data_IF_227252567089
#
_entry.id   IF_227252567089
#
_cell.length_a   1.000
_cell.length_b   1.000
_cell.length_c   1.000
_cell.angle_alpha   90.00
_cell.angle_beta   90.00
_cell.angle_gamma   90.00
#
_symmetry.space_group_name_H-M   'P 1'
#
loop_
_entity.id
_entity.type
_entity.pdbx_description
1 polymer ?
#
# COMPACT_ATOMS: atom_id res chain seq x y z
N UNK A 1 3.77 13.93 -16.04
CA UNK A 1 5.09 14.33 -15.57
C UNK A 1 5.79 13.13 -14.77
N UNK A 2 5.44 13.41 -13.47
CA UNK A 2 5.54 11.92 -12.33
C UNK A 2 5.43 10.60 -12.89
N UNK A 3 4.42 9.77 -13.06
CA UNK A 3 4.15 9.06 -13.61
C UNK A 3 4.53 8.82 -14.29
N UNK A 4 4.55 9.42 -15.56
CA UNK A 4 5.56 9.05 -17.04
C UNK A 4 7.29 9.33 -17.11
N UNK A 5 8.07 9.45 -15.83
CA UNK A 5 9.66 9.61 -15.46
C UNK A 5 9.24 8.33 -14.88
N UNK A 6 8.87 8.28 -13.89
CA UNK A 6 9.19 7.10 -13.16
C UNK A 6 9.00 5.73 -13.95
N UNK A 7 7.59 5.24 -14.50
CA UNK A 7 7.93 4.56 -15.96
C UNK A 7 8.81 4.25 -16.42
N UNK A 8 9.00 5.06 -17.26
CA UNK A 8 10.08 5.25 -18.26
C UNK A 8 11.55 5.05 -17.80
N UNK A 9 11.95 5.10 -16.31
CA UNK A 9 12.92 4.52 -15.30
C UNK A 9 12.77 3.09 -15.41
N UNK A 10 11.57 2.37 -14.65
CA UNK A 10 11.39 1.35 -14.37
C UNK A 10 11.01 0.45 -15.44
N UNK A 11 10.89 0.67 -16.91
CA UNK A 11 10.96 0.17 -18.15
C UNK A 11 12.48 -0.02 -18.61
N UNK A 12 13.59 0.90 -18.42
CA UNK A 12 14.55 0.60 -18.34
C UNK A 12 15.33 -0.31 -17.83
N UNK A 13 14.83 0.22 -16.36
CA UNK A 13 15.41 -0.76 -15.54
C UNK A 13 15.29 -2.35 -15.22
N UNK A 14 13.90 -2.55 -15.67
CA UNK A 14 13.44 -3.90 -15.90
C UNK A 14 13.39 -4.51 -17.04
N UNK A 15 14.54 -4.19 -18.10
CA UNK A 15 14.71 -4.53 -19.20
C UNK A 15 13.56 -5.39 -19.70
N UNK A 16 12.43 -3.94 -20.66
CA UNK A 16 10.75 -4.10 -20.56
C UNK A 16 10.89 -5.24 -21.80
N UNK A 17 10.46 -6.69 -22.11
CA UNK A 17 10.51 -7.03 -23.04
C UNK A 17 8.59 -7.93 -22.67
N UNK A 18 8.01 -7.59 -23.60
CA UNK A 18 6.52 -8.07 -23.68
C UNK A 18 6.00 -8.73 -22.02
N UNK A 19 5.79 -9.72 -22.71
CA UNK A 19 5.30 -10.49 -21.09
C UNK A 19 6.18 -11.29 -20.45
N UNK A 20 7.45 -11.20 -20.58
CA UNK A 20 8.65 -11.44 -19.67
C UNK A 20 9.33 -10.51 -19.07
N UNK A 21 9.58 -9.58 -19.19
CA UNK A 21 9.81 -8.62 -18.10
C UNK A 21 8.59 -7.02 -18.11
N UNK A 22 8.17 -6.34 -17.07
CA UNK A 22 7.98 -5.12 -16.94
C UNK A 22 7.39 -4.58 -16.25
N UNK A 23 5.93 -3.91 -16.50
CA UNK A 23 5.40 -2.83 -15.35
C UNK A 23 4.20 -4.35 -15.12
N UNK A 24 3.61 -4.54 -13.92
CA UNK A 24 3.26 -5.17 -13.32
C UNK A 24 1.52 -4.68 -13.13
N UNK A 25 1.61 -3.38 -13.02
CA UNK A 25 0.50 -2.62 -12.55
C UNK A 25 0.64 -1.22 -12.78
N UNK A 26 -0.33 0.25 -13.32
CA UNK A 26 -0.07 1.13 -13.57
C UNK A 26 0.50 1.92 -12.39
N UNK A 27 1.45 3.31 -12.45
CA UNK A 27 1.86 3.83 -11.24
C UNK A 27 0.95 4.81 -10.44
N UNK A 28 0.69 3.78 -9.15
CA UNK A 28 -0.36 4.85 -8.51
C UNK A 28 0.45 6.24 -7.73
N UNK A 29 -0.56 7.54 -7.84
CA UNK A 29 0.00 8.58 -7.20
C UNK A 29 -1.14 9.09 -6.72
N UNK A 30 -1.68 8.38 -5.79
CA UNK A 30 -3.23 8.77 -4.87
C UNK A 30 -2.53 9.90 -3.89
N UNK A 31 -3.82 11.24 -4.21
CA UNK A 31 -3.28 12.20 -3.63
C UNK A 31 -4.32 12.15 -2.40
N UNK A 32 -3.68 12.78 -1.26
CA UNK A 32 -5.10 13.18 0.39
C UNK A 32 -5.86 12.04 0.37
N UNK A 33 -7.20 12.17 0.55
CA UNK A 33 -8.01 11.24 0.75
C UNK A 33 -7.97 10.13 0.11
N UNK A 34 -8.09 10.07 -0.99
CA UNK A 34 -7.62 9.09 -2.20
C UNK A 34 -6.68 8.18 -1.68
N UNK A 35 -6.59 7.45 -1.47
CA UNK A 35 -6.15 6.01 -0.31
C UNK A 35 -5.38 5.45 -1.70
N UNK A 36 -5.91 5.04 -2.63
CA UNK A 36 -5.41 3.74 -3.79
C UNK A 36 -6.12 4.05 -5.20
N UNK A 37 -5.30 3.30 -6.37
CA UNK A 37 -5.61 3.01 -7.38
C UNK A 37 -6.28 4.79 -8.08
N UNK A 38 -5.38 5.83 -7.82
CA UNK A 38 -5.65 6.74 -8.68
C UNK A 38 -3.70 6.85 -9.58
N UNK A 39 -4.46 7.12 -10.71
CA UNK A 39 -3.41 7.36 -11.74
C UNK A 39 -3.78 8.60 -12.99
N UNK A 40 -3.41 9.83 -12.93
CA UNK A 40 -3.29 10.53 -13.81
C UNK A 40 -3.89 9.92 -15.38
N UNK A 41 -5.13 10.00 -16.53
CA UNK A 41 -5.46 10.00 -17.48
C UNK A 41 -4.84 10.89 -18.30
N UNK A 42 -4.80 11.25 -19.53
CA UNK A 42 -4.85 12.16 -20.57
C UNK A 42 -5.50 13.09 -20.37
N UNK A 43 -5.04 14.36 -20.11
CA UNK A 43 -5.28 15.60 -19.98
C UNK A 43 -5.71 16.09 -18.29
N UNK A 44 -5.49 15.15 -17.76
CA UNK A 44 -5.00 15.64 -16.21
C UNK A 44 -3.87 16.70 -15.89
N UNK A 45 -4.67 17.72 -15.43
CA UNK A 45 -4.04 18.86 -14.68
C UNK A 45 -3.39 18.69 -13.73
N UNK A 46 -3.53 17.65 -12.94
CA UNK A 46 -3.48 18.00 -11.19
C UNK A 46 -1.64 18.11 -11.21
N UNK A 47 -1.37 18.97 -10.21
CA UNK A 47 0.22 19.61 -9.59
C UNK A 47 -0.26 18.87 -7.88
N UNK A 48 1.17 18.37 -8.31
CA UNK A 48 1.47 17.97 -6.48
C UNK A 48 1.94 18.90 -5.73
N UNK A 49 1.41 19.65 -5.16
CA UNK A 49 1.35 20.38 -3.81
C UNK A 49 2.49 20.56 -2.72
N UNK A 50 3.00 20.82 -1.94
CA UNK A 50 3.50 20.85 -0.73
C UNK A 50 3.04 20.21 0.35
N UNK A 51 1.71 20.39 0.08
CA UNK A 51 0.72 19.65 1.59
C UNK A 51 0.32 18.56 1.37
N UNK A 52 0.65 18.03 -0.07
CA UNK A 52 0.00 16.81 -0.60
C UNK A 52 0.58 15.53 0.12
N UNK A 53 -0.25 14.51 0.41
CA UNK A 53 0.30 12.91 0.88
C UNK A 53 -0.31 12.41 -0.37
N UNK A 54 0.94 11.59 -1.09
CA UNK A 54 0.69 11.13 -2.32
C UNK A 54 1.59 9.42 -2.19
N UNK A 55 0.97 9.02 -2.21
CA UNK A 55 1.12 7.35 -1.96
C UNK A 55 1.38 6.84 -3.58
N UNK A 56 2.76 6.50 -3.50
CA UNK A 56 3.65 6.34 -4.86
C UNK A 56 3.69 4.54 -4.49
N UNK A 57 2.66 3.92 -5.43
CA UNK A 57 2.61 2.74 -5.31
C UNK A 57 2.69 1.71 -6.89
N UNK A 58 3.74 1.02 -7.21
CA UNK A 58 3.68 0.91 -8.45
C UNK A 58 4.27 -0.29 -8.73
N UNK A 59 4.45 -1.39 -9.73
CA UNK A 59 4.72 -2.99 -9.76
C UNK A 59 5.45 -3.16 -10.71
N UNK A 60 6.56 -4.06 -10.71
CA UNK A 60 7.50 -4.72 -11.83
C UNK A 60 7.16 -6.30 -11.89
N UNK A 61 7.88 -7.14 -12.29
CA UNK A 61 7.68 -8.39 -12.83
C UNK A 61 8.85 -9.05 -13.99
N UNK A 62 9.36 -10.08 -13.47
CA UNK A 62 9.90 -11.11 -14.22
C UNK A 62 9.24 -12.61 -14.44
N UNK A 63 9.07 -12.96 -15.57
CA UNK A 63 8.11 -14.21 -15.97
C UNK A 63 6.93 -14.27 -14.77
N UNK A 64 6.03 -13.09 -14.72
CA UNK A 64 4.53 -12.96 -14.08
C UNK A 64 5.02 -12.70 -12.70
N UNK A 65 6.24 -13.30 -12.22
CA UNK A 65 6.69 -12.85 -10.73
C UNK A 65 6.78 -11.12 -10.39
N UNK A 66 5.54 -11.14 -9.71
CA UNK A 66 5.39 -9.47 -9.64
C UNK A 66 6.08 -9.26 -8.14
N UNK A 67 6.27 -7.45 -8.14
CA UNK A 67 7.13 -7.40 -6.76
C UNK A 67 5.45 -6.31 -6.29
N UNK A 68 4.98 -6.12 -5.85
CA UNK A 68 4.39 -5.03 -5.54
C UNK A 68 4.41 -4.47 -4.24
N UNK A 69 5.13 -3.07 -4.24
CA UNK A 69 5.59 -2.09 -3.18
C UNK A 69 5.25 -0.35 -3.32
N UNK A 70 4.84 -0.38 -2.25
CA UNK A 70 4.65 1.17 -1.99
C UNK A 70 5.36 2.23 -0.88
N UNK A 71 5.34 3.38 -1.48
CA UNK A 71 5.58 4.08 -0.06
C UNK A 71 4.90 5.70 -0.06
N UNK A 72 4.66 6.17 0.78
CA UNK A 72 4.17 8.13 0.66
C UNK A 72 5.18 9.14 0.78
N UNK A 73 4.79 9.74 -0.19
CA UNK A 73 5.63 10.82 0.09
C UNK A 73 5.01 12.03 0.55
N UNK A 74 5.88 12.65 1.30
CA UNK A 74 5.16 14.03 1.93
C UNK A 74 6.11 15.06 1.96
N UNK A 75 6.38 16.47 1.50
CA UNK A 75 7.00 17.59 1.70
C UNK A 75 7.01 18.03 3.13
N UNK A 76 5.78 18.28 3.40
CA UNK A 76 5.65 18.87 4.92
C UNK A 76 5.18 18.26 6.01
N UNK A 77 6.42 17.99 6.91
CA UNK A 77 6.62 17.26 8.08
C UNK A 77 5.73 17.39 9.41
N UNK A 78 4.59 17.68 9.18
CA UNK A 78 3.62 17.42 9.79
C UNK A 78 2.85 16.67 9.61
N UNK A 79 2.78 15.84 8.54
CA UNK A 79 2.64 14.11 8.75
C UNK A 79 3.41 12.84 8.40
N UNK A 80 4.53 13.54 9.06
CA UNK A 80 5.64 12.47 9.88
C UNK A 80 5.12 11.38 10.93
N UNK A 81 4.67 11.96 11.40
CA UNK A 81 3.48 10.97 12.79
C UNK A 81 2.81 9.88 11.60
N UNK A 82 2.00 10.87 10.90
CA UNK A 82 1.02 9.55 10.05
C UNK A 82 1.68 8.07 9.77
N UNK A 83 2.88 9.30 8.71
CA UNK A 83 3.53 8.52 7.92
C UNK A 83 4.47 7.42 8.76
N UNK A 84 5.25 7.15 10.18
CA UNK A 84 5.40 6.84 10.72
C UNK A 84 4.46 5.48 11.47
N UNK A 85 2.65 6.32 11.87
CA UNK A 85 2.07 4.55 12.48
C UNK A 85 1.94 4.13 11.13
N UNK A 86 1.87 4.22 9.93
CA UNK A 86 1.12 3.07 8.60
C UNK A 86 2.58 2.26 8.87
N UNK A 87 3.61 3.37 8.45
CA UNK A 87 5.03 2.46 8.99
C UNK A 87 5.16 1.32 9.40
N UNK A 88 5.04 1.41 10.59
CA UNK A 88 5.07 0.45 11.74
C UNK A 88 3.78 -0.54 11.74
N UNK A 89 3.21 0.04 11.60
CA UNK A 89 1.62 -1.25 10.91
C UNK A 89 2.05 -2.08 10.26
N UNK A 90 2.36 -1.29 8.95
CA UNK A 90 3.04 -2.59 7.78
C UNK A 90 4.09 -3.36 8.19
N UNK A 91 5.12 -2.94 9.03
CA UNK A 91 6.01 -3.51 9.56
C UNK A 91 5.77 -4.78 10.64
N UNK A 92 4.76 -4.10 11.38
CA UNK A 92 3.65 -5.38 12.29
C UNK A 92 3.52 -6.55 11.38
N UNK A 93 2.76 -6.36 10.67
CA UNK A 93 1.76 -7.34 9.71
C UNK A 93 2.84 -7.85 8.94
N UNK A 94 4.35 -7.09 8.45
CA UNK A 94 4.87 -8.40 7.82
C UNK A 94 5.66 -9.45 8.59
N UNK A 95 5.98 -8.67 9.93
CA UNK A 95 6.87 -9.64 11.34
C UNK A 95 5.88 -10.73 11.52
N UNK A 96 4.28 -10.24 11.97
CA UNK A 96 3.36 -11.37 12.30
C UNK A 96 3.23 -12.61 10.97
N UNK A 97 3.56 -11.83 9.94
CA UNK A 97 3.44 -12.89 8.52
C UNK A 97 4.07 -13.90 8.42
N UNK A 98 3.40 -15.35 8.71
CA UNK A 98 4.45 -16.81 8.11
C UNK A 98 3.06 -17.88 8.09
N UNK A 99 3.58 -18.97 7.83
CA UNK A 99 3.43 -20.12 7.13
C UNK A 99 2.46 -20.65 8.51
N UNK A 100 0.62 -21.30 8.40
CA UNK A 100 0.10 -21.49 9.16
C UNK A 100 -0.74 -20.34 10.51
N UNK A 101 -0.29 -18.98 10.09
CA UNK A 101 -0.82 -17.48 11.17
C UNK A 101 -2.16 -17.75 10.17
N UNK A 102 -3.05 -17.66 10.75
CA UNK A 102 -4.25 -16.82 10.45
C UNK A 102 -4.14 -15.19 9.62
N UNK A 103 -4.95 -14.93 8.53
CA UNK A 103 -5.13 -13.57 8.29
C UNK A 103 -5.99 -12.80 8.90
N UNK A 104 -6.72 -13.23 9.51
CA UNK A 104 -7.29 -12.50 11.13
C UNK A 104 -6.70 -11.65 12.07
N UNK A 105 -5.37 -12.23 12.67
CA UNK A 105 -4.31 -12.40 13.44
C UNK A 105 -3.46 -11.31 12.95
N UNK A 106 -3.26 -11.46 11.94
CA UNK A 106 -2.27 -10.12 11.13
C UNK A 106 -3.07 -9.00 11.08
N UNK A 107 -4.19 -9.00 10.90
CA UNK A 107 -5.42 -7.86 10.84
C UNK A 107 -5.19 -7.33 12.44
N UNK A 108 -5.56 -7.98 13.27
CA UNK A 108 -5.67 -7.44 14.21
C UNK A 108 -4.52 -6.89 15.28
N UNK A 109 -3.64 -6.95 14.73
CA UNK A 109 -1.67 -7.06 14.93
C UNK A 109 -1.62 -5.37 14.49
N UNK A 110 -1.92 -5.74 13.38
CA UNK A 110 -1.99 -3.66 12.26
C UNK A 110 -2.87 -3.17 12.94
N UNK A 111 -4.04 -3.33 13.06
CA UNK A 111 -5.08 -2.46 13.79
C UNK A 111 -4.51 -2.06 14.86
N UNK A 112 -3.67 -2.76 16.14
CA UNK A 112 -3.51 -2.65 17.52
C UNK A 112 -2.07 -1.55 17.34
N UNK A 113 -1.05 -1.89 16.59
CA UNK A 113 -0.28 -0.57 16.30
C UNK A 113 -0.63 0.37 15.54
N UNK A 114 -1.24 0.53 14.55
CA UNK A 114 -1.89 1.84 13.78
C UNK A 114 -2.99 2.54 14.73
N UNK A 115 -3.65 1.70 15.43
CA UNK A 115 -4.76 2.97 16.32
C UNK A 115 -4.31 3.01 18.10
N UNK A 116 -2.76 2.50 17.62
CA UNK A 116 -2.03 3.49 19.49
C UNK A 116 -1.14 4.76 18.86
N UNK A 117 -1.53 5.18 17.24
CA UNK A 117 -0.88 6.59 16.89
C UNK A 117 -1.97 7.55 17.13
N UNK A 118 -1.75 8.54 17.68
CA UNK A 118 -2.10 10.02 17.58
C UNK A 118 -1.27 10.63 16.93
N UNK A 119 -1.84 11.29 16.20
CA UNK A 119 -1.37 12.88 15.01
C UNK A 119 -2.19 14.09 15.46
N UNK A 120 -1.49 14.82 15.75
CA UNK A 120 -2.09 16.88 15.33
C UNK A 120 -2.06 17.42 14.10
N UNK A 121 -2.61 17.55 13.39
CA UNK A 121 -2.83 18.10 12.10
C UNK A 121 -3.47 19.27 12.18
N UNK A 122 -3.36 20.39 11.65
CA UNK A 122 -3.65 21.78 11.67
C UNK A 122 -4.24 22.18 13.22
N UNK A 123 -3.82 21.96 13.71
CA UNK A 123 -4.33 22.11 15.25
C UNK A 123 -6.08 21.18 15.99
N UNK A 124 -5.80 20.31 15.45
CA UNK A 124 -7.19 18.93 15.45
C UNK A 124 -5.96 17.87 15.72
N UNK A 125 -6.20 16.98 16.87
CA UNK A 125 -5.93 15.87 16.55
C UNK A 125 -6.38 14.39 16.80
N UNK A 126 -6.03 13.45 15.89
CA UNK A 126 -6.76 12.25 15.60
C UNK A 126 -5.72 11.05 15.90
N UNK A 127 -6.95 10.12 16.03
CA UNK A 127 -6.21 8.43 16.23
C UNK A 127 -5.92 8.42 15.04
N UNK A 128 -4.77 7.73 14.46
CA UNK A 128 -4.83 7.03 13.26
C UNK A 128 -5.71 5.53 13.57
N UNK A 129 -6.44 5.98 11.80
CA UNK A 129 -7.47 4.83 11.60
C UNK A 129 -7.21 3.69 10.55
N UNK A 130 -7.00 2.45 10.87
CA UNK A 130 -6.94 1.52 9.44
C UNK A 130 -8.51 1.78 8.76
N UNK A 131 -7.88 1.73 7.21
CA UNK A 131 -9.16 1.38 5.93
C UNK A 131 -9.40 0.49 5.97
N UNK A 132 -10.72 0.11 7.16
CA UNK A 132 -11.43 -0.90 7.40
C UNK A 132 -11.37 -2.36 5.91
N UNK A 133 -11.69 -1.46 4.78
CA UNK A 133 -12.33 -1.99 3.51
C UNK A 133 -11.28 -1.93 2.54
N UNK A 134 -10.11 -1.98 2.97
CA UNK A 134 -8.36 -1.79 1.68
C UNK A 134 -7.99 -2.62 3.07
N UNK A 135 -6.88 -3.68 1.79
CA UNK A 135 -6.62 -4.94 2.57
C UNK A 135 -5.13 -5.02 1.16
N UNK A 136 -4.54 -6.36 2.27
CA UNK A 136 -3.61 -6.90 1.31
C UNK A 136 -3.54 -7.68 0.64
N UNK A 137 -2.84 -8.64 0.38
CA UNK A 137 -3.16 -9.53 -0.98
C UNK A 137 -2.39 -11.10 -0.73
N UNK A 138 -2.65 -12.08 -1.68
CA UNK A 138 -1.98 -12.87 -2.00
C UNK A 138 -1.43 -12.52 -3.78
N UNK A 139 -0.19 -13.23 -3.56
CA UNK A 139 0.02 -13.01 -5.50
C UNK A 139 0.65 -14.09 -6.22
N UNK A 140 0.23 -14.35 -7.98
CA UNK A 140 0.37 -15.22 -8.15
C UNK A 140 0.86 -15.21 -9.33
N UNK A 141 1.38 -16.01 -10.36
CA UNK A 141 2.37 -15.93 -11.58
C UNK A 141 1.42 -14.69 -12.23
N UNK A 142 1.50 -13.46 -12.69
CA UNK A 142 0.66 -12.63 -14.12
C UNK A 142 -0.72 -12.22 -13.43
N UNK A 143 -1.00 -12.57 -11.71
CA UNK A 143 -2.02 -12.15 -11.31
C UNK A 143 -1.72 -11.62 -9.93
N UNK A 144 -2.23 -10.26 -9.97
CA UNK A 144 -2.11 -9.43 -8.71
C UNK A 144 -2.80 -9.79 -7.33
N UNK A 145 -3.60 -10.43 -7.79
CA UNK A 145 -4.67 -10.65 -6.68
C UNK A 145 -4.96 -11.85 -6.76
N UNK A 146 -4.06 -13.03 -5.77
CA UNK A 146 -4.54 -14.21 -6.17
C UNK A 146 -5.75 -15.19 -5.45
N UNK A 147 -6.19 -14.55 -4.89
CA UNK A 147 -7.55 -14.67 -3.85
C UNK A 147 -7.81 -14.40 -2.58
N UNK A 148 -7.02 -14.50 -2.08
CA UNK A 148 -6.83 -14.51 -0.25
C UNK A 148 -6.23 -13.03 -0.21
N UNK A 149 -7.28 -12.28 1.17
CA UNK A 149 -7.19 -10.99 1.22
C UNK A 149 -6.42 -11.16 2.86
N UNK A 150 -5.60 -10.06 3.09
CA UNK A 150 -4.81 -9.94 4.68
C UNK A 150 -5.72 -8.62 4.77
N UNK A 151 -6.39 -9.02 5.87
CA UNK A 151 -6.89 -7.56 6.67
C UNK A 151 -6.03 -7.35 7.49
N UNK A 152 -6.21 -5.60 7.44
CA UNK A 152 -5.89 -4.62 8.23
C UNK A 152 -6.48 -3.95 9.36
N UNK A 153 -7.72 -4.87 9.70
CA UNK A 153 -8.51 -4.98 10.68
C UNK A 153 -9.25 -6.23 11.58
N UNK A 154 -8.90 -6.09 12.85
CA UNK A 154 -9.75 -7.15 13.67
C UNK A 154 -11.31 -7.76 12.87
N UNK A 155 -11.67 -9.23 12.86
CA UNK A 155 -13.23 -9.57 12.84
C UNK A 155 -12.43 -10.37 11.30
N UNK A 156 -11.47 -10.39 10.48
CA UNK A 156 -11.19 -11.14 9.17
C UNK A 156 -11.57 -12.81 9.30
N UNK A 157 -11.83 -13.58 8.34
CA UNK A 157 -11.40 -15.01 8.56
C UNK A 157 -10.26 -16.24 8.85
N UNK A 158 -10.63 -17.22 9.51
CA UNK A 158 -9.41 -17.31 9.89
C UNK A 158 -8.43 -18.38 8.92
N UNK A 159 -8.76 -18.32 7.63
CA UNK A 159 -7.53 -18.39 6.41
C UNK A 159 -6.43 -18.46 6.67
N UNK A 160 -5.35 -19.17 6.60
CA UNK A 160 -4.52 -19.36 6.98
C UNK A 160 -3.42 -19.11 5.76
N UNK A 161 -2.27 -18.30 6.10
CA UNK A 161 -0.92 -18.06 5.03
C UNK A 161 -0.51 -19.93 5.01
N UNK A 162 -0.15 -20.05 3.74
CA UNK A 162 0.47 -21.29 3.35
C UNK A 162 1.83 -21.53 2.80
N UNK A 163 2.57 -22.60 2.93
CA UNK A 163 3.94 -22.64 2.45
C UNK A 163 4.01 -22.26 0.62
N UNK A 164 4.94 -21.32 0.34
CA UNK A 164 5.48 -20.48 -0.86
C UNK A 164 4.21 -19.79 -1.71
N UNK A 165 3.29 -19.42 -1.01
CA UNK A 165 2.67 -18.44 -1.11
C UNK A 165 3.07 -16.78 -1.08
N UNK A 166 2.90 -16.21 -1.93
CA UNK A 166 3.76 -14.76 -1.82
C UNK A 166 2.49 -13.81 -1.30
N UNK A 167 3.12 -12.64 -0.60
CA UNK A 167 1.93 -11.80 -0.64
C UNK A 167 2.29 -10.14 -0.71
N UNK A 168 1.84 -9.32 -1.10
CA UNK A 168 1.48 -7.86 -0.60
C UNK A 168 1.09 -7.55 0.48
N UNK A 169 1.91 -7.31 1.67
CA UNK A 169 1.52 -6.76 3.39
C UNK A 169 1.58 -5.27 2.89
N UNK A 170 0.16 -4.54 2.70
CA UNK A 170 0.11 -3.52 2.75
C UNK A 170 -0.71 -3.03 3.85
N UNK A 171 -0.92 -1.30 4.28
CA UNK A 171 -1.76 -1.06 4.97
C UNK A 171 -2.12 0.35 4.99
N UNK A 172 -3.18 0.84 5.25
CA UNK A 172 -3.43 2.16 4.79
C UNK A 172 -3.83 3.20 6.31
N UNK A 173 -3.43 3.74 6.53
CA UNK A 173 -4.21 4.94 7.86
C UNK A 173 -4.53 6.18 6.74
N UNK A 174 -5.62 6.40 7.96
CA UNK A 174 -6.51 7.93 8.10
C UNK A 174 -6.78 8.56 9.25
N UNK A 175 -6.99 9.66 9.06
CA UNK A 175 -7.65 10.75 9.92
C UNK A 175 -9.13 10.83 9.66
N UNK A 176 -9.56 10.62 8.50
CA UNK A 176 -10.89 10.28 8.26
C UNK A 176 -11.97 9.28 8.95
N UNK A 177 -12.75 8.41 7.90
CA UNK A 177 -13.65 7.21 8.78
C UNK A 177 -12.92 6.77 8.81
N UNK A 178 -12.08 5.94 8.24
CA UNK A 178 -11.31 4.53 8.19
C UNK A 178 -12.22 3.53 6.88
N UNK A 179 -12.54 3.89 5.83
CA UNK A 179 -13.14 3.46 4.73
C UNK A 179 -13.50 4.08 3.57
#
# INVERSE_FOLDING_TARGET
EICEKLESIARSTIVENGLKSGLAFPTGCSINHCAAHYTPNAGDKTVLQYDDVCKIDFGTHINGRIIDCAFTLTFNPKYDRLLEAVKDATNTGIKCAGIDVQLCDIGEAIQEVMESYEVELDGETYQVKSISNLNGHSISPYRIHAGKTVPIVKGGDKTRMEENEVYAIETFGSTGRGY
#
